data_IF_154424342960
#
_entry.id   IF_154424342960
#
_cell.length_a   1.000
_cell.length_b   1.000
_cell.length_c   1.000
_cell.angle_alpha   90.00
_cell.angle_beta   90.00
_cell.angle_gamma   90.00
#
_symmetry.space_group_name_H-M   'P 1'
#
loop_
_entity.id
_entity.type
_entity.pdbx_description
1 polymer ?
#
# COMPACT_ATOMS: atom_id res chain seq x y z
N UNK A 1 -14.94 14.35 51.90
CA UNK A 1 -13.93 13.68 51.14
C UNK A 1 -14.46 12.58 50.37
N UNK A 2 -15.58 12.11 51.13
CA UNK A 2 -16.02 10.67 50.25
C UNK A 2 -15.99 11.03 49.16
N UNK A 3 -17.47 12.28 49.14
CA UNK A 3 -17.98 12.55 47.71
C UNK A 3 -17.15 13.00 46.95
N UNK A 4 -15.95 13.74 46.71
CA UNK A 4 -14.70 13.80 45.96
C UNK A 4 -14.42 12.71 45.61
N UNK A 5 -13.74 11.55 46.03
CA UNK A 5 -13.40 9.96 46.53
C UNK A 5 -14.35 9.49 44.97
N UNK A 6 -15.80 9.46 45.19
CA UNK A 6 -17.01 8.91 44.61
C UNK A 6 -16.83 9.32 43.19
N UNK A 7 -16.29 10.75 43.01
CA UNK A 7 -16.65 11.32 41.02
C UNK A 7 -15.36 11.27 40.82
N UNK A 8 -13.96 11.11 41.20
CA UNK A 8 -12.74 10.31 40.80
C UNK A 8 -12.90 8.96 40.61
N UNK A 9 -13.43 8.27 40.90
CA UNK A 9 -14.07 6.66 41.12
C UNK A 9 -14.92 6.10 39.50
N UNK A 10 -15.96 7.34 39.65
CA UNK A 10 -16.85 7.05 38.28
C UNK A 10 -16.09 7.79 37.10
N UNK A 11 -14.78 8.64 37.22
CA UNK A 11 -14.44 9.38 36.13
C UNK A 11 -12.86 8.23 35.33
N UNK A 12 -12.64 7.59 36.19
CA UNK A 12 -11.42 6.43 35.97
C UNK A 12 -12.42 5.49 35.46
N UNK A 13 -13.75 4.71 35.89
CA UNK A 13 -14.35 4.14 35.05
C UNK A 13 -15.01 4.08 33.64
N UNK A 14 -14.65 5.43 33.38
CA UNK A 14 -15.12 6.27 32.10
C UNK A 14 -13.53 5.57 30.74
N UNK A 15 -12.30 5.52 31.45
CA UNK A 15 -11.29 5.01 30.48
C UNK A 15 -11.13 4.10 30.22
N UNK A 16 -12.06 3.14 30.72
CA UNK A 16 -12.12 1.87 30.17
C UNK A 16 -11.86 1.24 29.61
N UNK A 17 -13.07 2.15 28.67
CA UNK A 17 -13.61 1.88 27.52
C UNK A 17 -12.72 1.30 25.94
N UNK A 18 -12.20 -0.12 25.45
CA UNK A 18 -11.45 -0.14 24.52
C UNK A 18 -12.82 0.16 23.40
N UNK A 19 -12.63 1.59 22.88
CA UNK A 19 -13.40 2.12 21.42
C UNK A 19 -13.18 0.86 20.22
N UNK A 20 -13.24 -0.62 20.44
CA UNK A 20 -13.34 -1.36 19.19
C UNK A 20 -14.30 -0.38 18.16
N UNK A 21 -13.69 0.55 17.55
CA UNK A 21 -14.28 0.52 16.00
C UNK A 21 -13.37 -0.54 15.42
N UNK A 22 -13.44 -2.05 15.51
CA UNK A 22 -13.57 -2.77 14.53
C UNK A 22 -14.27 -2.96 13.56
N UNK A 23 -14.34 -2.07 12.15
CA UNK A 23 -15.01 -2.26 11.18
C UNK A 23 -14.98 -4.27 10.87
N UNK A 24 -16.04 -5.21 11.56
CA UNK A 24 -15.46 -6.11 11.12
C UNK A 24 -15.80 -6.27 9.68
N UNK A 25 -15.34 -7.19 9.33
CA UNK A 25 -14.55 -7.62 7.90
C UNK A 25 -15.41 -9.34 7.75
N UNK A 26 -16.56 -9.26 7.22
CA UNK A 26 -16.83 -10.96 7.33
C UNK A 26 -16.36 -11.63 6.48
N UNK A 27 -16.43 -12.81 6.53
CA UNK A 27 -15.69 -13.91 5.21
C UNK A 27 -17.16 -14.37 4.36
N UNK A 28 -16.86 -13.63 3.35
CA UNK A 28 -18.40 -13.93 2.47
C UNK A 28 -18.06 -15.43 1.78
N UNK A 29 -17.36 -15.62 1.40
CA UNK A 29 -17.04 -17.31 1.30
C UNK A 29 -15.54 -17.75 1.40
N UNK A 30 -15.57 -19.36 0.97
CA UNK A 30 -13.97 -19.71 1.49
C UNK A 30 -14.06 -20.80 0.39
N UNK A 31 -12.94 -20.35 -0.23
CA UNK A 31 -12.34 -21.61 -1.24
C UNK A 31 -11.18 -22.58 -0.71
N UNK A 32 -11.23 -23.37 -0.44
CA UNK A 32 -10.91 -24.78 -0.07
C UNK A 32 -9.86 -24.14 1.30
N UNK A 33 -10.43 -23.50 2.42
CA UNK A 33 -9.85 -23.11 3.61
C UNK A 33 -9.78 -21.64 3.75
N UNK A 34 -9.10 -21.05 2.12
CA UNK A 34 -8.71 -19.52 2.08
C UNK A 34 -10.29 -19.11 1.89
N UNK A 35 -10.48 -18.09 3.09
CA UNK A 35 -11.36 -17.38 2.74
C UNK A 35 -11.43 -15.76 2.15
N UNK A 36 -12.55 -15.47 1.53
CA UNK A 36 -12.72 -14.61 0.88
C UNK A 36 -13.81 -13.14 1.37
N UNK A 37 -12.75 -12.26 1.61
CA UNK A 37 -13.80 -11.29 3.13
C UNK A 37 -15.05 -10.06 2.22
N UNK A 38 -15.73 -9.70 2.84
CA UNK A 38 -16.73 -8.81 2.09
C UNK A 38 -16.03 -7.75 1.72
N UNK A 39 -14.79 -6.94 2.08
CA UNK A 39 -14.15 -6.35 1.62
C UNK A 39 -12.92 -6.25 0.48
N UNK A 40 -12.79 -7.53 0.16
CA UNK A 40 -11.69 -7.70 -0.98
C UNK A 40 -12.70 -7.56 -2.23
N UNK A 41 -14.32 -8.65 -1.82
CA UNK A 41 -15.37 -8.64 -3.08
C UNK A 41 -15.60 -7.18 -3.19
N UNK A 42 -16.01 -6.60 -2.38
CA UNK A 42 -16.31 -4.81 -2.84
C UNK A 42 -15.56 -4.01 -3.41
N UNK A 43 -14.23 -4.18 -3.01
CA UNK A 43 -13.11 -3.86 -3.59
C UNK A 43 -12.75 -4.15 -4.87
N UNK A 44 -12.54 -5.32 -5.25
CA UNK A 44 -12.74 -5.77 -6.86
C UNK A 44 -13.78 -5.56 -7.44
N UNK A 45 -15.36 -5.34 -7.22
CA UNK A 45 -15.85 -5.42 -7.80
C UNK A 45 -16.07 -3.99 -8.26
N UNK A 46 -16.03 -2.66 -7.08
CA UNK A 46 -15.87 -1.66 -7.33
C UNK A 46 -14.96 -1.19 -8.73
N UNK A 47 -13.75 -1.83 -8.48
CA UNK A 47 -12.33 -1.58 -9.42
C UNK A 47 -12.61 -1.92 -10.43
N UNK A 48 -13.92 -3.09 -11.25
CA UNK A 48 -13.73 -3.67 -11.73
C UNK A 48 -14.60 -2.92 -13.15
N UNK A 49 -15.90 -2.40 -11.87
CA UNK A 49 -17.05 -1.62 -12.69
C UNK A 49 -17.30 -0.44 -12.93
N UNK A 50 -16.14 0.24 -12.10
CA UNK A 50 -15.87 1.46 -11.73
C UNK A 50 -16.95 2.73 -11.48
N UNK A 51 -17.37 3.75 -12.32
CA UNK A 51 -18.58 4.55 -12.17
C UNK A 51 -19.99 3.87 -13.11
N UNK A 52 -19.93 2.27 -12.91
CA UNK A 52 -20.89 1.88 -13.12
C UNK A 52 -21.53 0.90 -12.35
N UNK A 53 -20.61 0.77 -11.13
CA UNK A 53 -21.28 0.08 -9.96
C UNK A 53 -22.12 0.69 -9.13
N UNK A 54 -23.51 -0.06 -9.62
CA UNK A 54 -25.07 0.11 -9.51
C UNK A 54 -25.45 -0.35 -8.33
N UNK A 55 -24.56 -1.29 -7.13
CA UNK A 55 -24.94 -2.04 -6.65
C UNK A 55 -26.61 -2.82 -6.58
N UNK A 56 -27.04 -3.25 -7.55
CA UNK A 56 -28.12 -3.45 -8.16
C UNK A 56 -28.30 -4.86 -8.01
N UNK A 57 -28.69 -5.68 -7.10
CA UNK A 57 -28.78 -7.20 -6.52
C UNK A 57 -28.60 -8.02 -7.23
N UNK A 58 -29.23 -7.77 -9.24
CA UNK A 58 -28.39 -8.62 -10.42
C UNK A 58 -26.83 -8.56 -10.76
N UNK A 59 -26.57 -7.18 -10.29
CA UNK A 59 -25.15 -6.86 -10.79
C UNK A 59 -24.04 -7.47 -9.75
N UNK A 60 -24.60 -7.77 -8.64
CA UNK A 60 -23.96 -8.09 -7.58
C UNK A 60 -23.79 -9.37 -7.52
N UNK A 61 -24.86 -10.12 -7.86
CA UNK A 61 -25.20 -11.05 -7.46
C UNK A 61 -24.33 -12.33 -8.85
N UNK A 62 -24.33 -11.34 -10.17
CA UNK A 62 -24.07 -12.11 -11.18
C UNK A 62 -22.22 -11.70 -11.04
N UNK A 63 -21.84 -10.71 -10.68
CA UNK A 63 -20.28 -10.75 -10.01
C UNK A 63 -19.72 -11.58 -9.21
N UNK A 64 -20.62 -12.20 -8.22
CA UNK A 64 -20.37 -12.64 -7.44
C UNK A 64 -20.13 -14.23 -7.94
N UNK A 65 -21.09 -14.69 -8.67
CA UNK A 65 -20.92 -15.95 -9.26
C UNK A 65 -19.82 -15.69 -10.07
N UNK A 66 -19.35 -14.77 -11.13
CA UNK A 66 -18.03 -14.60 -11.95
C UNK A 66 -16.99 -14.66 -10.63
N UNK A 67 -16.82 -14.35 -10.06
CA UNK A 67 -15.65 -14.00 -8.80
C UNK A 67 -15.45 -15.35 -8.24
N UNK A 68 -16.32 -15.76 -7.92
CA UNK A 68 -15.89 -17.15 -7.27
C UNK A 68 -16.05 -18.29 -8.17
N UNK A 69 -16.05 -18.16 -9.34
CA UNK A 69 -15.28 -19.12 -10.73
C UNK A 69 -14.19 -18.71 -10.75
N UNK A 70 -13.99 -17.18 -10.72
CA UNK A 70 -12.03 -17.03 -10.90
C UNK A 70 -11.19 -17.69 -9.76
N UNK A 71 -12.10 -17.33 -8.29
CA UNK A 71 -11.26 -17.99 -7.10
C UNK A 71 -11.29 -19.45 -6.97
N UNK A 72 -12.10 -20.10 -7.57
CA UNK A 72 -11.93 -21.73 -7.66
C UNK A 72 -10.97 -22.13 -8.93
N UNK A 73 -10.77 -21.64 -10.34
CA UNK A 73 -9.77 -21.49 -11.29
C UNK A 73 -8.09 -21.05 -10.80
N UNK A 74 -8.59 -20.18 -9.93
CA UNK A 74 -6.96 -19.89 -9.46
C UNK A 74 -6.73 -20.97 -8.56
N UNK A 75 -7.70 -21.18 -7.57
CA UNK A 75 -7.28 -22.62 -6.38
C UNK A 75 -6.63 -23.92 -7.11
N UNK A 76 -7.41 -24.15 -8.64
CA UNK A 76 -7.00 -25.18 -9.34
C UNK A 76 -5.89 -25.37 -10.32
N UNK A 77 -5.37 -24.02 -10.67
CA UNK A 77 -4.53 -23.18 -10.89
C UNK A 77 -3.21 -24.02 -10.38
N UNK A 78 -3.07 -23.23 -8.87
CA UNK A 78 -1.99 -23.16 -7.50
C UNK A 78 -1.89 -25.02 -7.50
N UNK A 79 -3.08 -25.70 -6.94
CA UNK A 79 -2.71 -27.25 -7.30
C UNK A 79 -2.22 -27.72 -8.34
N UNK A 80 -2.10 -27.54 -9.85
CA UNK A 80 -1.44 -27.83 -10.68
C UNK A 80 -0.15 -27.13 -10.78
N UNK A 81 0.29 -26.33 -9.54
CA UNK A 81 1.76 -25.67 -9.67
C UNK A 81 1.79 -24.98 -11.01
N UNK A 82 1.05 -24.23 -12.02
CA UNK A 82 1.45 -23.31 -12.56
C UNK A 82 2.10 -22.32 -12.27
N UNK A 83 2.35 -21.80 -10.63
CA UNK A 83 2.72 -21.04 -10.33
C UNK A 83 4.08 -20.98 -10.24
N UNK A 84 4.67 -22.21 -10.29
CA UNK A 84 6.06 -22.83 -10.16
C UNK A 84 6.85 -22.65 -11.57
N UNK A 85 6.16 -22.48 -12.89
CA UNK A 85 6.10 -22.26 -14.30
C UNK A 85 7.33 -21.12 -14.28
N UNK A 86 8.37 -21.25 -14.32
CA UNK A 86 9.98 -20.21 -14.93
C UNK A 86 9.05 -18.87 -15.76
N UNK A 87 8.55 -18.79 -16.41
CA UNK A 87 8.19 -17.85 -16.95
C UNK A 87 7.02 -16.55 -16.51
N UNK A 88 6.22 -17.54 -15.93
CA UNK A 88 5.04 -16.82 -15.08
C UNK A 88 5.96 -15.97 -13.77
N UNK A 89 6.52 -16.71 -13.98
CA UNK A 89 7.54 -16.18 -12.15
C UNK A 89 8.66 -14.76 -13.03
N UNK A 90 8.98 -14.90 -13.92
CA UNK A 90 9.60 -14.15 -14.22
C UNK A 90 8.38 -12.75 -15.00
N UNK A 91 7.72 -12.78 -14.89
CA UNK A 91 6.30 -11.65 -15.65
C UNK A 91 5.94 -11.14 -14.35
N UNK A 92 5.88 -11.98 -13.66
CA UNK A 92 4.78 -11.51 -12.14
C UNK A 92 6.03 -10.73 -11.66
N UNK A 93 7.25 -11.11 -11.43
CA UNK A 93 8.11 -10.38 -11.13
C UNK A 93 8.57 -9.00 -11.71
N UNK A 94 8.53 -9.02 -13.25
CA UNK A 94 8.26 -7.83 -13.93
C UNK A 94 7.08 -6.86 -13.36
N UNK A 95 5.92 -6.65 -13.64
CA UNK A 95 4.96 -6.12 -12.74
C UNK A 95 5.19 -5.48 -11.31
N UNK A 96 5.71 -6.58 -10.72
CA UNK A 96 6.42 -6.02 -9.35
C UNK A 96 7.44 -4.90 -9.12
N UNK A 97 8.19 -5.16 -10.29
CA UNK A 97 9.39 -4.26 -10.15
C UNK A 97 8.81 -2.44 -10.94
N UNK A 98 7.90 -3.08 -11.68
CA UNK A 98 7.27 -2.01 -12.72
C UNK A 98 5.99 -0.73 -11.42
N UNK A 99 5.84 -1.49 -10.65
CA UNK A 99 4.82 -1.41 -9.49
C UNK A 99 5.50 -0.70 -8.09
N UNK A 100 6.72 -1.10 -8.06
CA UNK A 100 7.24 -0.66 -6.98
C UNK A 100 8.18 0.67 -7.03
N UNK A 101 8.38 0.96 -8.30
CA UNK A 101 8.71 2.81 -8.67
C UNK A 101 7.94 3.72 -7.99
N UNK A 102 6.39 3.52 -7.72
CA UNK A 102 5.45 4.46 -7.55
C UNK A 102 5.60 4.56 -6.26
N UNK A 103 5.80 3.32 -5.59
CA UNK A 103 6.18 3.04 -4.01
C UNK A 103 7.20 3.52 -3.33
N UNK A 104 8.44 3.58 -4.09
CA UNK A 104 9.81 3.85 -3.98
C UNK A 104 10.16 5.32 -3.95
N UNK A 105 9.04 6.38 -4.84
CA UNK A 105 9.51 7.56 -4.90
C UNK A 105 9.20 8.53 -3.61
N UNK A 106 9.84 8.68 -2.95
CA UNK A 106 9.22 9.68 -1.22
C UNK A 106 9.02 10.87 -2.00
N UNK A 107 8.23 11.48 -1.96
CA UNK A 107 7.45 12.36 -2.25
C UNK A 107 7.94 13.86 -2.00
N UNK A 108 7.87 13.79 -0.54
CA UNK A 108 8.25 14.56 0.13
C UNK A 108 10.16 15.05 -0.30
N UNK A 109 10.56 14.14 -0.34
CA UNK A 109 12.17 14.48 -0.92
C UNK A 109 11.98 14.86 -2.12
N UNK A 110 11.12 14.65 -2.61
CA UNK A 110 11.06 15.17 -4.40
C UNK A 110 10.65 16.29 -4.47
N UNK A 111 9.47 16.67 -3.83
CA UNK A 111 9.43 17.91 -3.64
C UNK A 111 10.27 19.20 -3.22
N UNK A 112 10.98 18.61 -1.86
CA UNK A 112 12.01 18.97 -0.98
C UNK A 112 12.59 20.01 -2.31
N UNK A 113 13.53 18.83 -2.93
CA UNK A 113 14.54 18.82 -4.13
C UNK A 113 14.05 19.51 -5.52
N UNK A 114 12.62 20.09 -5.73
CA UNK A 114 12.10 20.62 -6.96
C UNK A 114 12.37 22.43 -6.08
N UNK A 115 11.74 22.29 -4.72
CA UNK A 115 11.76 22.99 -4.07
C UNK A 115 13.68 24.07 -4.52
N UNK A 116 14.55 23.41 -3.82
CA UNK A 116 15.69 23.83 -3.61
C UNK A 116 16.26 23.94 -4.91
N UNK A 117 15.93 23.41 -6.39
CA UNK A 117 16.42 23.68 -7.57
C UNK A 117 15.88 25.07 -7.58
N UNK A 118 14.18 24.97 -7.97
CA UNK A 118 13.41 26.55 -7.86
C UNK A 118 14.78 27.67 -7.40
N UNK A 119 14.69 27.67 -5.89
CA UNK A 119 15.28 28.82 -5.28
C UNK A 119 16.47 28.66 -5.59
N UNK A 120 17.64 28.04 -6.37
CA UNK A 120 18.84 27.75 -6.95
C UNK A 120 18.82 28.78 -8.39
N UNK A 121 17.68 28.35 -8.98
CA UNK A 121 17.37 29.01 -10.18
C UNK A 121 17.14 30.57 -10.21
N UNK A 122 16.40 31.32 -9.37
CA UNK A 122 16.12 32.67 -9.03
C UNK A 122 17.54 33.22 -8.71
N UNK A 123 18.66 33.09 -8.71
CA UNK A 123 19.83 33.17 -7.78
C UNK A 123 21.49 33.00 -9.24
N UNK A 124 21.51 34.15 -9.68
CA UNK A 124 22.71 33.83 -10.79
C UNK A 124 24.10 34.36 -9.68
N UNK A 125 24.95 33.15 -9.60
CA UNK A 125 26.18 33.02 -9.08
C UNK A 125 27.65 33.13 -9.74
N UNK A 126 28.57 34.26 -9.88
CA UNK A 126 29.46 34.28 -10.85
C UNK A 126 30.74 33.50 -9.64
N UNK A 127 31.21 32.07 -10.07
CA UNK A 127 32.09 31.41 -9.53
C UNK A 127 33.37 31.14 -10.48
N UNK A 128 34.52 31.59 -9.53
CA UNK A 128 36.24 31.00 -10.49
C UNK A 128 36.51 30.10 -9.72
N UNK A 129 36.80 28.23 -10.28
CA UNK A 129 36.94 27.82 -9.59
C UNK A 129 38.55 26.66 -10.25
N UNK A 130 39.26 26.21 -9.27
CA UNK A 130 40.42 25.71 -9.78
C UNK A 130 40.54 23.98 -9.69
N UNK A 131 40.54 23.02 -10.38
CA UNK A 131 39.93 21.61 -10.28
C UNK A 131 41.90 21.42 -10.07
N UNK A 132 41.75 20.72 -8.95
CA UNK A 132 43.51 19.55 -8.85
C UNK A 132 43.23 18.39 -9.12
N UNK A 133 43.26 17.75 -9.99
CA UNK A 133 43.87 16.37 -9.69
C UNK A 133 44.27 15.53 -8.98
N UNK A 134 43.82 14.70 -8.34
CA UNK A 134 44.60 13.98 -7.08
C UNK A 134 44.27 12.29 -7.50
N UNK A 135 45.41 11.43 -7.31
CA UNK A 135 44.65 10.14 -7.25
C UNK A 135 43.77 9.53 -6.50
N UNK A 136 43.51 8.22 -6.78
CA UNK A 136 42.26 7.91 -6.11
C UNK A 136 42.29 7.12 -4.46
N UNK A 137 43.75 7.09 -4.81
CA UNK A 137 44.20 6.68 -3.34
C UNK A 137 45.27 7.46 -2.54
N UNK A 138 44.98 8.71 -3.07
CA UNK A 138 46.09 10.35 -2.32
C UNK A 138 45.61 10.22 -0.84
N UNK A 139 46.44 10.80 0.10
CA UNK A 139 46.29 10.32 1.42
C UNK A 139 45.44 11.94 1.95
N UNK A 140 45.00 11.78 3.02
CA UNK A 140 44.22 13.29 3.64
C UNK A 140 45.10 13.98 3.95
N UNK A 141 46.44 14.15 3.71
CA UNK A 141 47.32 15.06 4.01
C UNK A 141 47.79 15.75 2.65
N UNK A 142 47.29 15.19 1.51
CA UNK A 142 47.64 15.64 0.54
C UNK A 142 46.21 16.12 -0.65
N UNK A 143 44.90 16.70 0.25
CA UNK A 143 43.89 16.89 -0.31
C UNK A 143 43.73 18.21 0.57
#
# INVERSE_FOLDING_TARGET
MIRFLSLFLLIALAWSLPAQNGHEDPVLFTVNGDPVHVSEFVYIYEKTNGDKADYSRGSVEEYLRLYTKFKLKVQKAKELKLDTIQSLQQELEGYRRQLADSYLIDKEVTERLIQEAYERVQQDVDISHLVIAVDENATPDDT
#
